data_IF_136257096323
#
_entry.id   IF_136257096323
#
_cell.length_a   1.000
_cell.length_b   1.000
_cell.length_c   1.000
_cell.angle_alpha   90.00
_cell.angle_beta   90.00
_cell.angle_gamma   90.00
#
_symmetry.space_group_name_H-M   'P 1'
#
loop_
_entity.id
_entity.type
_entity.pdbx_description
1 polymer ?
#
# COMPACT_ATOMS: atom_id res chain seq x y z
N UNK A 1 -7.19 -11.47 -16.31
CA UNK A 1 -5.88 -10.52 -16.13
C UNK A 1 -5.68 -10.02 -14.96
N UNK A 2 -6.35 -9.31 -14.34
CA UNK A 2 -6.58 -8.03 -13.55
C UNK A 2 -6.41 -9.01 -12.35
N UNK A 3 -7.18 -10.32 -11.66
CA UNK A 3 -7.29 -10.75 -10.86
C UNK A 3 -6.25 -11.59 -10.18
N UNK A 4 -5.19 -11.97 -11.39
CA UNK A 4 -4.14 -12.35 -11.42
C UNK A 4 -3.08 -11.52 -11.10
N UNK A 5 -3.06 -10.61 -11.08
CA UNK A 5 -2.27 -9.20 -11.20
C UNK A 5 -1.95 -8.60 -9.68
N UNK A 6 -3.28 -8.84 -8.88
CA UNK A 6 -3.64 -7.76 -7.70
C UNK A 6 -3.45 -9.18 -6.09
N UNK A 7 -3.58 -10.31 -6.75
CA UNK A 7 -3.33 -11.49 -5.71
C UNK A 7 -4.60 -11.44 -4.58
N UNK A 8 -5.90 -10.12 -4.92
CA UNK A 8 -6.99 -10.68 -4.30
C UNK A 8 -7.53 -10.42 -4.86
N UNK A 9 -9.06 -10.78 -4.33
CA UNK A 9 -10.26 -11.12 -5.82
C UNK A 9 -10.74 -9.93 -7.16
N UNK A 10 -11.12 -9.60 -7.54
CA UNK A 10 -10.70 -8.89 -8.83
C UNK A 10 -12.75 -8.09 -7.73
N UNK A 11 -12.86 -6.68 -7.46
CA UNK A 11 -13.86 -6.04 -7.18
C UNK A 11 -14.63 -6.79 -7.94
N UNK A 12 -16.14 -7.35 -7.55
CA UNK A 12 -17.43 -7.72 -8.72
C UNK A 12 -18.18 -7.18 -8.15
N UNK A 13 -17.98 -5.45 -7.52
CA UNK A 13 -18.58 -4.44 -7.74
C UNK A 13 -19.23 -4.05 -8.78
N UNK A 14 -20.18 -3.37 -8.99
CA UNK A 14 -20.55 -2.53 -10.20
C UNK A 14 -19.50 -1.46 -10.33
N UNK A 15 -19.15 -0.71 -11.98
CA UNK A 15 -18.58 -0.08 -11.96
C UNK A 15 -18.51 1.49 -11.33
N UNK A 16 -19.96 1.37 -11.60
CA UNK A 16 -20.82 2.74 -10.65
C UNK A 16 -20.07 2.69 -8.86
N UNK A 17 -20.23 1.65 -7.80
CA UNK A 17 -19.99 1.44 -7.08
C UNK A 17 -18.67 2.15 -6.52
N UNK A 18 -17.60 1.56 -7.65
CA UNK A 18 -15.98 1.48 -7.69
C UNK A 18 -15.78 3.00 -7.67
N UNK A 19 -16.41 3.76 -8.68
CA UNK A 19 -16.29 4.58 -8.95
C UNK A 19 -16.85 5.92 -7.56
N UNK A 20 -17.79 5.74 -7.16
CA UNK A 20 -18.16 6.40 -6.06
C UNK A 20 -17.29 6.30 -5.10
N UNK A 21 -16.64 5.31 -4.59
CA UNK A 21 -15.67 4.77 -3.58
C UNK A 21 -14.13 5.62 -4.02
N UNK A 22 -13.91 6.01 -5.36
CA UNK A 22 -13.04 6.81 -5.48
C UNK A 22 -13.30 8.14 -5.55
N UNK A 23 -14.24 8.34 -5.52
CA UNK A 23 -13.97 9.81 -5.64
C UNK A 23 -13.67 11.15 -4.38
N UNK A 24 -13.18 10.00 -2.86
CA UNK A 24 -12.42 10.69 -1.92
C UNK A 24 -10.79 10.73 -2.43
N UNK A 25 -10.33 9.31 -2.93
CA UNK A 25 -8.99 9.18 -3.43
C UNK A 25 -8.29 10.88 -3.55
N UNK A 26 -8.59 12.02 -3.95
CA UNK A 26 -7.57 13.02 -4.82
C UNK A 26 -7.55 13.90 -3.57
N UNK A 27 -8.73 13.73 -2.39
CA UNK A 27 -8.60 14.78 -1.17
C UNK A 27 -7.81 13.85 -0.71
N UNK A 28 -7.53 12.40 -0.44
CA UNK A 28 -6.72 11.63 0.43
C UNK A 28 -5.15 12.24 -0.41
N UNK A 29 -4.89 12.20 -1.36
CA UNK A 29 -3.65 12.65 -2.26
C UNK A 29 -3.46 13.76 -1.48
N UNK A 30 -4.62 14.57 -1.69
CA UNK A 30 -3.49 16.24 -1.22
C UNK A 30 -3.36 16.47 0.46
N UNK A 31 -4.20 15.92 0.89
CA UNK A 31 -4.94 16.10 2.51
C UNK A 31 -4.30 14.84 3.25
N UNK A 32 -3.06 14.39 3.26
CA UNK A 32 -2.63 12.91 3.72
C UNK A 32 -2.67 12.62 5.56
N UNK A 33 -3.75 13.33 6.12
CA UNK A 33 -3.20 13.75 7.26
C UNK A 33 -4.13 12.33 7.66
N UNK A 34 -3.15 11.38 8.61
CA UNK A 34 -3.77 10.00 9.04
C UNK A 34 -4.41 10.41 10.35
N UNK A 35 -5.25 8.83 10.80
CA UNK A 35 -5.49 8.78 12.05
C UNK A 35 -4.67 8.54 12.35
N UNK A 36 -4.65 8.74 14.28
CA UNK A 36 -3.28 8.44 14.66
C UNK A 36 -2.60 6.94 14.71
N UNK A 37 -1.79 6.43 14.23
CA UNK A 37 -0.79 4.89 14.64
C UNK A 37 -0.96 4.66 13.18
N UNK A 38 -1.59 4.54 12.06
CA UNK A 38 -1.77 4.09 10.71
C UNK A 38 -1.65 4.69 9.51
N UNK A 39 -0.70 4.26 8.85
CA UNK A 39 -0.34 4.76 7.74
C UNK A 39 -1.25 4.50 6.54
N UNK A 40 -2.47 3.73 6.71
CA UNK A 40 -2.91 3.58 5.42
C UNK A 40 -4.68 4.07 5.70
N UNK A 41 -5.08 5.15 6.77
CA UNK A 41 -6.01 5.86 6.89
C UNK A 41 -5.78 7.40 7.00
N UNK A 42 -6.84 8.04 6.66
CA UNK A 42 -6.99 9.54 6.98
C UNK A 42 -8.51 9.94 7.68
N UNK A 43 -8.41 11.62 8.49
CA UNK A 43 -9.11 12.38 9.11
C UNK A 43 -9.87 11.42 9.50
N UNK A 44 -10.88 11.96 7.55
CA UNK A 44 -11.93 12.17 7.27
C UNK A 44 -12.63 10.96 7.17
N UNK A 45 -11.89 9.86 7.21
CA UNK A 45 -12.27 8.38 6.90
C UNK A 45 -13.06 8.17 7.46
N UNK A 46 -13.89 8.49 8.72
CA UNK A 46 -15.67 8.15 8.96
C UNK A 46 -16.23 8.87 8.37
N UNK A 47 -16.40 10.34 7.60
CA UNK A 47 -17.20 10.73 7.11
C UNK A 47 -16.69 10.77 5.82
N UNK A 48 -16.90 9.58 4.63
CA UNK A 48 -17.02 9.77 3.12
C UNK A 48 -17.06 10.87 1.97
N UNK A 49 -19.08 11.31 2.73
CA UNK A 49 -19.62 12.34 2.06
C UNK A 49 -18.81 13.68 2.41
N UNK A 50 -17.88 14.07 3.49
CA UNK A 50 -17.53 15.31 3.74
C UNK A 50 -16.18 15.29 2.74
N UNK A 51 -15.33 14.18 2.72
CA UNK A 51 -14.26 14.11 1.66
C UNK A 51 -14.28 14.55 0.45
N UNK A 52 -16.19 13.57 -0.38
CA UNK A 52 -16.25 13.79 -1.85
C UNK A 52 -17.02 15.58 -2.03
N UNK A 53 -17.24 16.08 -0.94
CA UNK A 53 -17.62 17.64 -1.03
C UNK A 53 -16.16 18.14 -0.88
N UNK A 54 -15.37 18.13 0.09
CA UNK A 54 -14.13 18.87 0.20
C UNK A 54 -13.40 18.66 -1.55
N UNK A 55 -13.35 16.94 -2.11
CA UNK A 55 -12.66 17.19 -3.51
C UNK A 55 -12.98 17.50 -4.48
N UNK A 56 -14.23 17.97 -4.41
CA UNK A 56 -15.23 18.73 -5.84
C UNK A 56 -14.96 20.30 -5.46
N UNK A 57 -14.63 20.48 -4.24
CA UNK A 57 -14.54 22.48 -3.62
C UNK A 57 -12.80 22.91 -4.43
N UNK A 58 -11.84 21.52 -3.67
CA UNK A 58 -10.50 21.80 -4.06
C UNK A 58 -10.15 21.13 -5.99
N UNK A 59 -11.31 20.54 -6.04
CA UNK A 59 -10.79 20.00 -7.83
C UNK A 59 -11.38 21.81 -8.32
N UNK A 60 -12.59 22.14 -8.20
CA UNK A 60 -12.97 23.46 -8.57
C UNK A 60 -12.11 24.77 -8.68
N UNK A 61 -11.63 24.64 -7.34
CA UNK A 61 -10.24 25.75 -6.34
C UNK A 61 -9.35 25.53 -7.69
N UNK A 62 -8.40 24.46 -8.05
CA UNK A 62 -7.14 24.23 -8.22
C UNK A 62 -7.93 24.50 -9.99
N UNK A 63 -8.94 24.12 -10.47
CA UNK A 63 -9.11 24.54 -12.33
C UNK A 63 -9.01 25.62 -11.98
N UNK A 64 -10.07 26.48 -11.57
CA UNK A 64 -9.99 28.54 -11.58
C UNK A 64 -8.61 28.84 -11.72
N UNK A 65 -7.53 27.54 -10.54
CA UNK A 65 -6.12 28.62 -10.48
C UNK A 65 -5.45 28.23 -11.85
N UNK A 66 -5.73 26.84 -12.35
CA UNK A 66 -4.66 26.44 -13.65
C UNK A 66 -5.59 27.07 -14.71
N UNK A 67 -6.41 27.75 -14.50
CA UNK A 67 -7.44 28.25 -16.10
C UNK A 67 -6.77 29.09 -16.98
N UNK A 68 -6.11 30.10 -16.51
CA UNK A 68 -4.92 30.53 -17.82
C UNK A 68 -4.10 30.40 -18.10
N UNK A 69 -3.86 28.56 -17.93
CA UNK A 69 -2.63 28.03 -18.58
C UNK A 69 -3.40 26.92 -19.36
N UNK A 70 -3.70 26.16 -20.18
CA UNK A 70 -4.51 25.59 -20.71
C UNK A 70 -3.71 24.05 -20.68
N UNK A 71 -2.31 24.24 -20.85
CA UNK A 71 -1.26 22.83 -21.08
C UNK A 71 -2.18 22.38 -19.35
N UNK A 72 -1.51 23.38 -18.29
CA UNK A 72 -1.40 23.30 -17.05
C UNK A 72 -3.16 22.23 -16.51
N UNK A 73 -3.97 23.07 -17.05
CA UNK A 73 -5.37 22.33 -16.81
C UNK A 73 -5.48 21.60 -17.35
N UNK A 74 -5.24 21.34 -19.02
CA UNK A 74 -5.51 19.82 -20.04
C UNK A 74 -4.59 18.86 -19.20
N UNK A 75 -3.63 19.19 -17.99
CA UNK A 75 -2.45 17.96 -17.53
C UNK A 75 -3.23 17.79 -16.29
N UNK A 76 -4.21 18.40 -15.84
CA UNK A 76 -4.55 18.09 -14.30
C UNK A 76 -5.62 17.53 -14.70
N UNK A 77 -6.40 17.89 -15.60
CA UNK A 77 -7.73 16.91 -16.13
C UNK A 77 -7.74 15.31 -15.93
N UNK A 78 -6.93 15.57 -17.71
CA UNK A 78 -6.41 14.38 -18.05
C UNK A 78 -5.70 13.15 -16.82
N UNK A 79 -5.07 14.14 -16.28
CA UNK A 79 -4.21 13.24 -15.13
C UNK A 79 -5.00 12.53 -13.82
N UNK A 80 -5.99 13.69 -13.23
CA UNK A 80 -7.09 13.07 -12.59
C UNK A 80 -7.61 12.36 -13.20
N UNK A 81 -8.43 12.16 -14.40
CA UNK A 81 -9.49 11.14 -14.68
C UNK A 81 -8.11 9.78 -15.23
N UNK A 82 -7.16 9.61 -15.84
CA UNK A 82 -6.24 8.64 -16.01
C UNK A 82 -6.04 8.01 -14.89
N UNK A 83 -5.38 8.71 -13.48
CA UNK A 83 -5.61 8.05 -12.41
C UNK A 83 -6.91 8.11 -11.35
N UNK A 84 -7.83 8.40 -11.58
CA UNK A 84 -9.14 7.94 -11.26
C UNK A 84 -9.58 6.70 -11.73
N UNK A 85 -9.46 6.58 -13.53
CA UNK A 85 -9.89 5.17 -13.94
C UNK A 85 -8.72 4.34 -13.57
N UNK A 86 -7.42 4.45 -13.03
CA UNK A 86 -6.70 2.94 -12.69
C UNK A 86 -7.07 2.97 -11.60
N UNK A 87 -7.18 3.81 -10.39
CA UNK A 87 -7.52 3.53 -9.23
C UNK A 87 -9.02 3.03 -8.62
N UNK A 88 -9.60 3.21 -9.58
CA UNK A 88 -11.26 2.86 -9.01
C UNK A 88 -11.23 1.55 -9.57
N UNK A 89 -10.29 0.52 -10.14
CA UNK A 89 -10.53 -1.05 -10.55
C UNK A 89 -9.62 -1.34 -10.10
N UNK A 90 -8.47 -0.89 -9.02
CA UNK A 90 -7.76 -1.76 -7.97
C UNK A 90 -8.32 -1.33 -6.88
N UNK A 91 -8.26 -2.59 -5.81
CA UNK A 91 -8.45 -2.78 -4.70
C UNK A 91 -7.34 -1.74 -3.83
N UNK A 92 -7.30 -0.74 -3.87
CA UNK A 92 -6.12 -0.10 -3.49
C UNK A 92 -6.51 1.22 -2.46
N UNK A 93 -7.53 0.96 -1.96
CA UNK A 93 -7.83 2.09 -0.97
C UNK A 93 -6.99 2.61 0.01
N UNK A 94 -5.98 1.75 0.80
CA UNK A 94 -5.01 2.61 1.68
C UNK A 94 -4.51 3.75 1.30
N UNK A 95 -4.56 4.95 2.15
CA UNK A 95 -3.64 5.97 2.01
C UNK A 95 -2.60 5.99 1.21
N UNK A 96 -1.55 5.29 1.06
CA UNK A 96 -0.45 5.16 1.06
C UNK A 96 -0.27 4.92 -0.93
N UNK A 97 -1.44 4.66 -1.50
CA UNK A 97 -1.98 5.02 -2.68
C UNK A 97 -1.75 5.62 -3.94
N UNK A 98 -2.25 7.04 -2.70
CA UNK A 98 -3.15 8.01 -3.41
C UNK A 98 -1.45 9.54 -3.71
N UNK A 99 -1.07 9.50 -2.99
CA UNK A 99 0.45 9.98 -3.68
C UNK A 99 0.05 10.72 -4.73
N UNK A 100 -0.11 9.86 -5.90
CA UNK A 100 -0.12 9.92 -7.41
C UNK A 100 -0.50 11.76 -7.57
N UNK A 101 -2.05 11.63 -6.74
CA UNK A 101 -2.76 12.80 -6.73
C UNK A 101 -2.13 14.08 -6.30
N UNK A 102 -1.42 13.82 -5.95
CA UNK A 102 -0.64 15.62 -5.19
C UNK A 102 0.75 15.25 -6.21
N UNK A 103 1.21 14.93 -6.44
CA UNK A 103 2.41 14.80 -7.54
C UNK A 103 1.19 15.21 -8.56
N UNK A 104 0.44 14.79 -9.39
CA UNK A 104 -0.22 15.87 -10.59
C UNK A 104 0.13 17.30 -10.24
N UNK A 105 -0.73 17.44 -8.94
CA UNK A 105 -1.00 19.14 -8.49
C UNK A 105 0.23 19.72 -8.58
N UNK A 106 1.35 18.93 -8.04
CA UNK A 106 2.57 19.82 -7.74
C UNK A 106 2.62 20.12 -9.52
N UNK A 107 3.04 19.29 -10.27
CA UNK A 107 3.28 19.31 -11.71
C UNK A 107 2.39 20.26 -12.75
N UNK A 108 1.26 19.99 -12.45
CA UNK A 108 0.43 21.12 -13.00
C UNK A 108 0.72 22.09 -12.15
N UNK A 109 0.54 22.56 -10.86
CA UNK A 109 1.12 24.17 -10.41
C UNK A 109 2.34 24.66 -10.72
N UNK A 110 3.36 23.97 -11.16
CA UNK A 110 4.88 24.08 -11.59
C UNK A 110 4.58 24.67 -13.20
N UNK A 111 3.89 23.50 -14.08
CA UNK A 111 3.67 23.67 -15.54
C UNK A 111 2.97 25.54 -15.51
N UNK A 112 1.65 25.30 -15.11
CA UNK A 112 1.33 27.35 -14.82
C UNK A 112 2.08 28.15 -14.48
N UNK A 113 3.35 27.95 -13.59
CA UNK A 113 4.37 29.22 -12.69
C UNK A 113 5.74 29.13 -13.85
N UNK A 114 6.10 28.03 -15.05
CA UNK A 114 7.11 28.17 -16.01
C UNK A 114 6.60 28.41 -17.11
N UNK A 115 5.40 28.44 -17.36
CA UNK A 115 4.87 29.35 -19.04
C UNK A 115 5.27 30.41 -18.56
N UNK A 116 5.28 31.26 -19.92
CA UNK A 116 5.89 32.41 -19.76
C UNK A 116 4.10 33.08 -19.75
N UNK A 117 4.39 34.68 -19.41
CA UNK A 117 3.55 35.18 -19.25
C UNK A 117 2.40 35.65 -20.75
N UNK A 118 3.03 35.81 -21.51
CA UNK A 118 2.64 35.41 -23.20
C UNK A 118 1.73 34.31 -23.29
N UNK A 119 2.03 32.95 -22.72
CA UNK A 119 1.32 31.84 -23.05
C UNK A 119 0.12 31.45 -21.86
N UNK A 120 -0.41 32.44 -21.61
CA UNK A 120 -1.52 32.84 -20.38
C UNK A 120 -2.60 33.21 -20.82
N UNK A 121 -3.71 32.69 -21.02
CA UNK A 121 -4.73 34.02 -21.43
C UNK A 121 -5.09 34.98 -20.67
N UNK A 122 -5.26 35.92 -21.42
CA UNK A 122 -5.06 37.14 -20.70
C UNK A 122 -6.71 37.40 -19.99
N UNK A 123 -7.29 36.60 -19.59
CA UNK A 123 -8.45 36.76 -19.08
C UNK A 123 -8.43 37.26 -17.99
N UNK A 124 -9.19 38.29 -17.78
CA UNK A 124 -9.20 39.26 -16.55
C UNK A 124 -9.86 38.40 -15.42
N UNK A 125 -9.45 37.86 -14.40
CA UNK A 125 -10.49 37.47 -13.06
C UNK A 125 -10.68 38.40 -12.57
N UNK A 126 -12.08 38.56 -11.83
CA UNK A 126 -12.74 39.33 -11.24
C UNK A 126 -13.06 38.69 -9.72
N UNK A 127 -13.37 39.52 -8.48
CA UNK A 127 -14.14 38.66 -7.41
C UNK A 127 -13.37 37.32 -6.72
N UNK A 128 -14.19 36.38 -6.59
CA UNK A 128 -13.62 35.17 -5.50
C UNK A 128 -12.63 34.68 -7.01
N UNK A 129 -13.01 34.17 -8.36
CA UNK A 129 -11.33 33.61 -9.01
C UNK A 129 -10.15 34.48 -8.56
N UNK A 130 -10.42 36.28 -8.75
CA UNK A 130 -9.03 36.87 -8.98
C UNK A 130 -8.33 36.41 -7.20
N UNK A 131 -9.36 36.51 -6.47
CA UNK A 131 -8.41 36.28 -5.13
C UNK A 131 -7.85 34.57 -4.87
N UNK A 132 -8.63 33.82 -5.60
CA UNK A 132 -8.07 32.27 -5.42
C UNK A 132 -6.98 32.16 -6.05
N UNK A 133 -6.71 33.03 -6.98
CA UNK A 133 -5.37 33.06 -8.15
C UNK A 133 -4.00 33.79 -7.84
N UNK A 134 -5.40 35.07 -6.99
CA UNK A 134 -3.84 35.45 -5.77
C UNK A 134 -3.06 34.85 -4.51
N UNK A 135 -3.73 33.67 -4.24
CA UNK A 135 -3.40 32.94 -3.36
C UNK A 135 -3.07 31.67 -3.37
N UNK A 136 -3.25 31.49 -4.74
CA UNK A 136 -2.35 29.78 -4.98
C UNK A 136 -1.47 29.52 -4.15
N UNK A 137 -0.21 30.79 -4.13
CA UNK A 137 0.83 30.09 -3.51
C UNK A 137 0.94 29.80 -2.40
N UNK A 138 -0.26 30.21 -1.42
CA UNK A 138 -0.42 30.60 -0.22
C UNK A 138 -0.94 28.62 -0.16
N UNK A 139 -1.71 28.26 -1.11
CA UNK A 139 -2.87 27.15 -0.96
C UNK A 139 -1.56 25.94 -1.15
N UNK A 140 -0.65 26.16 -2.25
CA UNK A 140 0.58 25.14 -2.26
C UNK A 140 1.62 25.00 -1.36
N UNK A 141 1.99 26.30 -0.55
CA UNK A 141 2.71 25.81 0.78
C UNK A 141 1.98 25.37 1.94
N UNK A 142 0.58 26.17 2.04
CA UNK A 142 -0.11 24.86 2.93
C UNK A 142 0.23 23.48 2.63
N UNK A 143 -0.67 22.85 1.40
CA UNK A 143 -0.63 21.44 1.18
C UNK A 143 1.03 20.81 1.48
N UNK A 144 2.06 21.70 0.89
CA UNK A 144 3.09 21.47 1.37
C UNK A 144 3.87 21.06 2.54
N UNK A 145 3.55 22.28 3.53
CA UNK A 145 3.71 21.69 4.62
C UNK A 145 3.27 20.86 5.54
N UNK A 146 1.80 20.18 4.70
CA UNK A 146 0.70 19.31 5.53
C UNK A 146 2.11 18.01 4.97
N UNK A 147 2.15 18.28 3.93
CA UNK A 147 2.73 16.45 3.90
C UNK A 147 4.41 16.19 4.50
N UNK A 148 5.24 17.40 4.58
CA UNK A 148 6.02 17.27 5.62
C UNK A 148 5.99 17.58 6.92
N UNK A 149 5.17 17.74 7.51
CA UNK A 149 4.65 17.78 8.86
C UNK A 149 3.98 15.91 9.00
N UNK A 150 3.10 15.41 8.31
CA UNK A 150 3.07 14.41 8.25
C UNK A 150 4.30 13.08 8.09
N UNK A 151 5.00 13.69 7.34
CA UNK A 151 6.35 12.90 7.16
C UNK A 151 7.06 12.64 7.97
N UNK A 152 7.28 13.98 8.94
CA UNK A 152 7.89 14.18 10.04
C UNK A 152 7.04 13.34 11.02
N UNK A 153 6.18 13.07 11.45
CA UNK A 153 5.71 12.42 12.18
C UNK A 153 5.56 11.13 11.90
N UNK A 154 5.63 10.37 10.82
CA UNK A 154 6.32 9.10 10.44
C UNK A 154 7.11 8.76 10.68
N UNK A 155 7.95 9.39 9.73
CA UNK A 155 9.50 9.20 10.21
C UNK A 155 9.77 9.18 12.31
N UNK A 156 9.44 10.22 12.75
CA UNK A 156 9.46 9.39 14.34
C UNK A 156 9.08 8.23 14.68
N UNK A 157 7.79 7.83 14.14
CA UNK A 157 6.85 6.62 14.61
C UNK A 157 7.32 5.51 13.95
N UNK A 158 8.06 5.64 13.16
CA UNK A 158 8.96 4.44 12.73
C UNK A 158 9.84 4.23 13.64
N UNK A 159 11.00 4.92 14.52
CA UNK A 159 11.46 4.74 15.01
C UNK A 159 11.00 3.65 16.60
N UNK A 160 9.56 3.73 17.01
CA UNK A 160 8.86 3.20 17.63
C UNK A 160 8.44 1.71 17.38
N UNK A 161 7.49 2.21 16.31
CA UNK A 161 6.99 0.93 15.46
C UNK A 161 7.25 0.54 13.67
N UNK A 162 8.18 -0.41 13.52
CA UNK A 162 8.76 -0.42 12.57
C UNK A 162 7.99 -0.24 11.07
N UNK A 163 8.34 0.33 9.75
CA UNK A 163 7.74 0.40 8.63
C UNK A 163 7.22 -0.96 8.51
N UNK A 164 8.48 -1.64 8.16
CA UNK A 164 7.94 -3.48 7.81
C UNK A 164 8.25 -4.28 8.78
N UNK A 165 7.26 -5.07 8.62
CA UNK A 165 7.51 -6.28 9.62
C UNK A 165 7.40 -7.22 9.07
N UNK A 166 8.71 -7.31 7.62
CA UNK A 166 9.44 -8.27 7.25
C UNK A 166 10.89 -8.15 7.70
N UNK A 167 11.16 -7.12 7.98
CA UNK A 167 12.45 -6.79 8.47
C UNK A 167 12.66 -7.22 9.62
N UNK A 168 12.00 -7.71 10.70
CA UNK A 168 11.67 -7.78 12.26
C UNK A 168 11.84 -9.29 11.86
N UNK A 169 10.37 -10.03 11.14
CA UNK A 169 10.30 -11.36 10.71
C UNK A 169 11.97 -11.92 10.12
N UNK A 170 12.52 -11.06 9.09
CA UNK A 170 14.04 -11.75 8.85
C UNK A 170 14.50 -11.73 10.02
N UNK A 171 15.11 -11.31 10.71
CA UNK A 171 15.98 -10.45 12.02
C UNK A 171 15.85 -11.78 12.79
N UNK A 172 14.03 -12.02 13.41
CA UNK A 172 13.69 -12.96 13.82
C UNK A 172 14.04 -14.54 13.59
N UNK A 173 14.02 -14.55 12.38
CA UNK A 173 15.13 -15.82 11.70
C UNK A 173 15.92 -15.96 11.69
N UNK A 174 16.95 -14.96 11.63
CA UNK A 174 18.42 -15.28 11.67
C UNK A 174 18.45 -15.27 13.11
N UNK A 175 18.23 -15.04 14.20
CA UNK A 175 18.68 -14.98 15.39
C UNK A 175 18.06 -16.54 16.16
N UNK A 176 17.17 -17.34 15.27
CA UNK A 176 16.55 -18.42 16.36
C UNK A 176 16.40 -19.71 15.42
N UNK A 177 16.99 -19.48 13.94
CA UNK A 177 17.13 -20.24 13.36
C UNK A 177 18.38 -20.50 12.04
N UNK A 178 18.45 -22.09 11.83
CA UNK A 178 20.50 -22.15 11.71
C UNK A 178 19.86 -21.03 9.81
N UNK A 179 20.86 -20.56 9.86
CA UNK A 179 21.50 -19.80 8.35
C UNK A 179 20.69 -20.18 6.77
N UNK A 180 20.28 -21.41 7.24
CA UNK A 180 20.18 -22.68 5.77
C UNK A 180 18.92 -23.45 6.24
N UNK A 181 17.78 -22.87 7.45
CA UNK A 181 16.89 -23.58 7.75
C UNK A 181 16.30 -23.19 6.43
N UNK A 182 15.04 -24.54 6.47
CA UNK A 182 14.15 -23.93 5.14
C UNK A 182 12.82 -23.24 5.51
N UNK A 183 12.78 -22.08 5.03
CA UNK A 183 11.98 -21.33 5.20
C UNK A 183 10.39 -21.49 4.28
N UNK A 184 9.12 -21.73 4.75
CA UNK A 184 7.71 -21.80 3.82
C UNK A 184 6.77 -20.72 4.26
N UNK A 185 6.19 -20.23 3.61
CA UNK A 185 5.02 -19.31 4.24
C UNK A 185 4.19 -18.61 3.36
N UNK A 186 3.18 -18.16 3.93
CA UNK A 186 1.83 -17.63 3.50
C UNK A 186 1.34 -15.75 3.60
N UNK A 187 1.13 -15.63 2.88
CA UNK A 187 0.59 -15.39 1.59
C UNK A 187 1.72 -15.01 0.68
N UNK A 188 1.18 -14.91 -0.27
CA UNK A 188 2.61 -14.67 -1.67
C UNK A 188 3.31 -13.48 -1.36
N UNK A 189 1.89 -12.31 -1.11
CA UNK A 189 2.75 -10.76 -1.37
C UNK A 189 3.28 -10.44 0.08
N UNK A 190 3.28 -11.25 1.25
CA UNK A 190 3.75 -10.82 2.44
C UNK A 190 5.37 -11.46 2.27
N UNK A 191 5.79 -12.76 1.68
CA UNK A 191 6.55 -13.75 1.39
C UNK A 191 7.94 -12.83 0.88
N UNK A 192 7.76 -12.08 -0.12
CA UNK A 192 8.37 -11.33 -1.33
C UNK A 192 9.60 -10.89 -0.40
N UNK A 193 8.94 -9.33 0.12
CA UNK A 193 9.59 -8.57 1.25
C UNK A 193 10.22 -9.67 2.04
N UNK A 194 9.72 -10.27 2.71
CA UNK A 194 10.44 -11.02 3.56
C UNK A 194 11.23 -11.69 2.93
N UNK A 195 11.91 -12.66 1.40
CA UNK A 195 12.56 -13.02 0.82
C UNK A 195 13.88 -11.97 0.37
N UNK A 196 13.53 -10.99 0.69
CA UNK A 196 14.27 -9.88 0.15
C UNK A 196 15.10 -9.81 1.44
N UNK A 197 14.55 -9.23 2.73
CA UNK A 197 15.51 -8.68 3.22
C UNK A 197 16.41 -10.29 4.56
N UNK A 198 15.90 -11.58 3.61
CA UNK A 198 16.46 -12.83 4.40
C UNK A 198 18.06 -12.97 3.19
N UNK A 199 17.66 -12.29 2.06
CA UNK A 199 18.68 -11.86 0.81
C UNK A 199 19.02 -13.58 0.37
N UNK A 200 17.68 -14.20 0.70
CA UNK A 200 17.04 -15.83 -0.26
C UNK A 200 15.90 -16.24 -0.59
N UNK A 201 15.66 -17.37 -1.11
CA UNK A 201 14.04 -17.51 -1.36
C UNK A 201 13.24 -18.31 -0.59
N UNK A 202 12.00 -17.84 -0.36
CA UNK A 202 11.45 -18.82 0.39
C UNK A 202 10.31 -19.65 -0.53
N UNK A 203 10.13 -20.71 0.03
CA UNK A 203 8.99 -21.94 -0.24
C UNK A 203 7.15 -21.08 0.39
N UNK A 204 6.98 -20.59 -1.24
CA UNK A 204 5.51 -20.05 -0.38
C UNK A 204 4.40 -20.64 -1.00
N UNK A 205 3.92 -20.93 0.58
CA UNK A 205 2.81 -22.71 0.65
C UNK A 205 1.92 -22.65 -0.66
N UNK A 206 1.06 -20.69 -0.43
CA UNK A 206 0.12 -21.02 -1.60
C UNK A 206 0.29 -21.35 -2.77
N UNK A 207 1.54 -20.93 -3.57
CA UNK A 207 2.28 -21.44 -5.00
C UNK A 207 2.66 -22.93 -5.22
N UNK A 208 3.21 -23.67 -4.10
CA UNK A 208 3.86 -24.60 -3.91
C UNK A 208 5.31 -24.20 -4.36
N UNK A 209 6.06 -23.31 -4.55
CA UNK A 209 7.13 -23.13 -5.27
C UNK A 209 8.39 -22.05 -4.24
N UNK A 210 8.90 -22.13 -4.79
CA UNK A 210 10.60 -21.60 -4.25
C UNK A 210 9.84 -19.94 -5.07
N UNK A 211 10.14 -18.34 -4.26
CA UNK A 211 9.91 -17.30 -4.68
C UNK A 211 10.55 -15.90 -3.76
N UNK A 212 11.05 -15.04 -4.81
CA UNK A 212 11.82 -13.80 -4.30
C UNK A 212 11.03 -12.50 -4.70
N UNK A 213 10.33 -13.06 -5.93
CA UNK A 213 9.52 -11.51 -6.22
C UNK A 213 7.54 -11.82 -6.38
N UNK A 214 6.94 -11.00 -6.94
CA UNK A 214 5.78 -11.50 -7.22
C UNK A 214 5.11 -11.58 -8.84
N UNK A 215 5.03 -13.29 -8.49
CA UNK A 215 4.37 -13.57 -9.85
C UNK A 215 2.80 -13.32 -10.00
N UNK A 216 2.60 -12.46 -11.21
CA UNK A 216 1.50 -12.43 -11.20
C UNK A 216 1.19 -12.95 -12.42
N UNK A 217 0.44 -14.21 -11.75
CA UNK A 217 -0.23 -15.49 -12.83
C UNK A 217 -1.14 -15.93 -13.01
N UNK A 218 -1.57 -17.04 -12.93
CA UNK A 218 -3.10 -18.01 -12.97
C UNK A 218 -2.82 -18.74 -11.45
N UNK A 219 -1.47 -18.83 -11.09
CA UNK A 219 -1.61 -19.97 -9.69
C UNK A 219 -1.66 -18.69 -8.78
N UNK A 220 -1.47 -17.89 -8.65
CA UNK A 220 -1.76 -16.63 -7.71
C UNK A 220 -3.09 -16.77 -7.13
N UNK A 221 -3.27 -16.89 -5.70
CA UNK A 221 -4.72 -17.24 -5.05
C UNK A 221 -4.39 -15.71 -4.56
N UNK A 222 -5.87 -15.49 -3.99
CA UNK A 222 -6.55 -14.36 -3.57
C UNK A 222 -6.66 -14.62 -2.01
N UNK A 223 -6.99 -15.57 -1.73
CA UNK A 223 -7.29 -16.28 -0.40
C UNK A 223 -5.80 -16.78 0.18
N UNK A 224 -6.23 -16.43 1.50
CA UNK A 224 -4.82 -17.46 2.60
C UNK A 224 -5.10 -18.83 2.60
N UNK A 225 -4.11 -20.21 2.49
CA UNK A 225 -4.77 -21.08 2.94
C UNK A 225 -5.12 -21.52 3.93
N UNK A 226 -6.15 -22.18 3.55
CA UNK A 226 -6.91 -22.89 4.87
C UNK A 226 -5.89 -23.57 5.97
N UNK A 227 -6.35 -23.60 7.21
CA UNK A 227 -5.26 -24.46 8.12
C UNK A 227 -5.15 -25.44 7.72
N UNK A 228 -5.77 -27.08 6.94
CA UNK A 228 -5.82 -27.89 6.30
C UNK A 228 -4.89 -27.94 5.30
N UNK A 229 -4.98 -26.98 4.53
CA UNK A 229 -3.72 -26.83 3.61
C UNK A 229 -2.53 -26.37 3.84
N UNK A 230 -2.54 -25.65 4.55
CA UNK A 230 -1.42 -25.13 5.42
C UNK A 230 -0.71 -26.63 5.74
N UNK A 231 -1.12 -27.11 6.67
CA UNK A 231 -0.82 -28.43 7.40
C UNK A 231 -0.10 -29.16 6.60
N UNK A 232 -0.42 -29.23 5.08
CA UNK A 232 -0.34 -30.59 4.29
C UNK A 232 0.72 -29.91 3.89
N UNK A 233 1.13 -28.68 3.57
CA UNK A 233 2.33 -28.21 2.91
C UNK A 233 3.23 -28.40 3.86
N UNK A 234 3.62 -28.18 5.01
CA UNK A 234 4.45 -27.52 5.84
C UNK A 234 4.44 -29.37 6.54
N UNK A 235 3.86 -29.99 6.27
CA UNK A 235 3.92 -31.67 6.74
C UNK A 235 4.79 -31.94 5.55
N UNK A 236 4.65 -31.84 4.44
CA UNK A 236 5.05 -32.33 3.13
C UNK A 236 6.55 -32.11 3.27
N UNK A 237 6.93 -30.55 3.19
CA UNK A 237 8.22 -29.70 3.41
C UNK A 237 8.93 -30.30 4.48
N UNK A 238 8.59 -30.33 5.94
CA UNK A 238 9.62 -30.97 6.50
C UNK A 238 9.84 -32.35 6.56
N UNK A 239 9.23 -33.00 5.36
CA UNK A 239 9.13 -34.90 5.40
C UNK A 239 10.56 -34.61 4.27
N UNK A 240 10.34 -33.69 3.21
CA UNK A 240 11.53 -33.64 2.00
C UNK A 240 12.59 -33.02 2.35
N UNK A 241 12.95 -32.43 3.72
CA UNK A 241 14.26 -31.80 4.03
C UNK A 241 14.15 -32.64 5.19
N UNK A 242 13.67 -33.32 6.15
CA UNK A 242 14.21 -34.38 7.10
C UNK A 242 14.77 -33.47 7.70
N UNK A 243 14.38 -31.88 8.16
CA UNK A 243 15.20 -31.09 9.35
C UNK A 243 14.11 -30.11 9.52
N UNK A 244 13.91 -28.77 11.17
CA UNK A 244 13.22 -28.46 11.69
C UNK A 244 13.54 -27.26 10.56
N UNK A 245 12.30 -26.69 10.13
CA UNK A 245 11.70 -25.72 9.31
C UNK A 245 11.12 -24.70 10.49
N UNK A 246 11.29 -23.04 9.18
CA UNK A 246 10.68 -21.74 9.49
C UNK A 246 9.66 -21.81 9.12
N UNK A 247 7.88 -21.80 9.38
CA UNK A 247 6.73 -21.23 9.23
C UNK A 247 6.69 -20.00 9.41
N UNK A 248 5.96 -19.12 8.38
CA UNK A 248 6.12 -17.77 8.33
C UNK A 248 4.39 -17.19 8.11
N UNK A 249 3.64 -17.12 8.92
CA UNK A 249 2.50 -16.69 7.78
C UNK A 249 2.22 -15.14 8.53
N UNK A 250 1.15 -14.72 7.50
CA UNK A 250 0.67 -13.06 7.37
C UNK A 250 -0.72 -13.32 8.91
N UNK A 251 -1.12 -14.23 9.24
CA UNK A 251 -1.93 -14.47 10.41
C UNK A 251 -1.57 -15.77 11.21
N UNK A 252 -2.54 -15.42 12.42
CA UNK A 252 -1.69 -16.20 13.41
C UNK A 252 -2.39 -17.84 13.27
N UNK A 253 -1.91 -19.04 13.42
CA UNK A 253 -2.18 -20.01 13.33
C UNK A 253 -2.08 -20.80 14.55
N UNK A 254 -3.10 -21.56 15.12
CA UNK A 254 -2.82 -22.66 16.44
C UNK A 254 -2.16 -23.60 15.83
N UNK A 255 -0.89 -24.07 16.58
CA UNK A 255 0.35 -24.70 16.61
C UNK A 255 0.45 -25.83 17.50
N UNK A 256 0.14 -26.77 17.64
CA UNK A 256 0.24 -27.42 18.75
C UNK A 256 1.68 -27.69 19.09
N UNK A 257 2.28 -28.09 20.62
CA UNK A 257 3.17 -27.86 21.01
C UNK A 257 4.19 -28.92 20.60
N UNK A 258 3.53 -29.70 20.02
CA UNK A 258 4.50 -31.27 19.92
C UNK A 258 4.95 -30.56 18.19
N UNK A 259 4.71 -30.11 17.45
CA UNK A 259 4.55 -30.02 16.31
C UNK A 259 5.25 -28.79 15.90
N UNK A 260 5.07 -27.59 16.52
CA UNK A 260 5.82 -26.10 16.46
C UNK A 260 6.16 -25.36 17.62
N UNK A 261 6.25 -24.34 17.71
CA UNK A 261 6.62 -23.23 18.85
C UNK A 261 6.73 -21.65 17.97
N UNK A 262 5.96 -21.02 18.46
CA UNK A 262 6.24 -19.26 17.82
C UNK A 262 6.90 -18.94 18.69
N UNK A 263 8.17 -18.66 17.48
CA UNK A 263 8.98 -17.71 18.19
C UNK A 263 9.03 -15.90 18.34
N UNK A 264 7.82 -15.52 17.36
CA UNK A 264 7.43 -14.22 17.89
C UNK A 264 6.51 -13.52 16.83
N UNK A 265 5.49 -12.39 16.95
CA UNK A 265 4.68 -12.07 15.82
C UNK A 265 5.43 -10.28 15.53
N UNK A 266 5.26 -10.02 14.74
CA UNK A 266 5.60 -9.01 14.27
C UNK A 266 4.73 -7.44 14.07
N UNK A 267 4.65 -6.42 14.37
CA UNK A 267 3.80 -5.48 14.20
C UNK A 267 4.45 -4.31 13.58
N UNK A 268 3.80 -3.63 12.29
CA UNK A 268 3.86 -2.63 11.63
C UNK A 268 3.00 -1.55 11.20
N UNK A 269 3.65 -0.26 11.15
CA UNK A 269 2.29 0.49 10.88
C UNK A 269 1.84 0.66 9.41
N UNK A 270 1.90 -0.31 8.89
CA UNK A 270 1.20 -0.76 7.28
C UNK A 270 0.28 -1.75 7.70
N UNK A 271 0.38 -2.15 8.65
CA UNK A 271 -0.68 -3.63 8.90
C UNK A 271 -0.10 -4.71 8.62
N UNK A 272 0.94 -4.87 7.87
CA UNK A 272 2.13 -6.19 7.69
C UNK A 272 2.24 -6.87 8.70
N UNK A 273 1.39 -7.53 9.73
CA UNK A 273 2.04 -8.30 10.32
C UNK A 273 2.38 -9.87 10.33
N UNK A 274 3.58 -10.28 11.13
CA UNK A 274 4.34 -11.94 10.44
C UNK A 274 3.94 -12.63 12.03
N UNK A 275 3.86 -13.46 11.77
CA UNK A 275 3.68 -14.71 12.73
C UNK A 275 5.12 -16.00 12.76
N UNK A 276 5.58 -15.85 13.26
CA UNK A 276 7.00 -16.60 12.57
C UNK A 276 6.78 -17.83 13.50
N UNK A 277 7.02 -19.22 13.40
CA UNK A 277 6.87 -20.38 13.67
C UNK A 277 8.58 -21.39 13.32
N UNK A 278 9.10 -21.68 14.69
CA UNK A 278 9.95 -23.32 14.15
C UNK A 278 8.91 -24.60 14.42
N UNK A 279 8.76 -24.70 13.10
CA UNK A 279 8.34 -26.64 13.07
C UNK A 279 9.13 -27.87 13.32
N UNK A 280 9.19 -28.55 14.08
CA UNK A 280 10.10 -29.41 14.19
C UNK A 280 9.56 -30.67 13.25
N UNK A 281 11.14 -31.30 12.75
CA UNK A 281 10.91 -32.03 11.75
C UNK A 281 9.97 -33.49 12.51
N UNK A 282 9.03 -34.21 11.72
CA UNK A 282 8.72 -35.79 11.59
C UNK A 282 9.83 -36.11 12.73
N UNK A 283 9.36 -37.18 13.81
CA UNK A 283 10.35 -37.80 14.44
C UNK A 283 10.63 -39.15 13.67
N UNK A 284 11.82 -38.80 12.86
CA UNK A 284 12.07 -40.12 12.18
C UNK A 284 11.78 -41.91 13.22
N UNK A 285 10.99 -41.94 12.58
CA UNK A 285 10.49 -43.07 13.33
C UNK A 285 11.70 -44.29 13.05
N UNK A 286 12.51 -45.10 13.71
CA UNK A 286 13.70 -46.00 13.36
C UNK A 286 13.05 -47.63 12.16
#
# INVERSE_FOLDING_TARGET
>A
MAEIVLGQPLRQDSHLVRLLESLPFPLRGWLPVPIFGTWNSQILDPWPWVQIFFTFVLIGAIAVILWPNKKALFLFVIGMLGLGSVLCHLPWTALRYHGPYFLLLVFAYWTLRSTPSEGRSDMPATGPAAWLRGHASVLMTILLTVHVVVAAIFMLQEQVIPFSGSRDAAEMIRKNAPPDAPVIGDPDYLMISLSGYLGREVYIASRGEMGSFTKVDRRRRATILSPEELARVVSAQAQKHGRDLVLVTGYEIGMPSDVGKLLGATRSVTGENYFVYLVKAPATTP
#
